data_IF_057694345993
#
_entry.id   IF_057694345993
#
_cell.length_a   1.000
_cell.length_b   1.000
_cell.length_c   1.000
_cell.angle_alpha   90.00
_cell.angle_beta   90.00
_cell.angle_gamma   90.00
#
_symmetry.space_group_name_H-M   'P 1'
#
loop_
_entity.id
_entity.type
_entity.pdbx_description
1 polymer ?
#
# COMPACT_ATOMS: atom_id res chain seq x y z
N UNK A 1 40.01 -49.54 -12.84
CA UNK A 1 40.96 -49.11 -11.85
C UNK A 1 40.09 -48.69 -10.58
N UNK A 2 39.90 -49.46 -9.65
CA UNK A 2 40.60 -50.35 -8.44
C UNK A 2 40.89 -49.18 -7.35
N UNK A 3 40.60 -48.40 -6.43
CA UNK A 3 40.07 -49.02 -5.11
C UNK A 3 39.36 -48.44 -4.38
N UNK A 4 38.53 -49.50 -3.63
CA UNK A 4 37.66 -49.34 -2.31
C UNK A 4 39.09 -49.60 -0.82
N UNK A 5 39.50 -49.13 0.28
CA UNK A 5 39.93 -49.88 0.82
C UNK A 5 39.13 -49.75 2.42
N UNK A 6 38.82 -50.85 3.08
CA UNK A 6 38.45 -50.80 4.59
C UNK A 6 38.98 -51.18 5.47
N UNK A 7 39.34 -50.15 6.51
CA UNK A 7 38.99 -50.80 7.79
C UNK A 7 40.24 -51.47 8.79
N UNK A 8 40.27 -51.55 9.67
CA UNK A 8 40.22 -51.55 11.12
C UNK A 8 40.77 -50.80 12.67
N UNK A 9 39.97 -51.06 13.54
CA UNK A 9 40.07 -51.59 14.40
C UNK A 9 41.02 -50.75 15.60
N UNK A 10 40.60 -50.99 17.51
CA UNK A 10 40.27 -51.98 18.24
C UNK A 10 40.38 -51.30 19.25
N UNK A 11 39.15 -51.64 20.41
CA UNK A 11 39.13 -51.90 21.74
C UNK A 11 39.43 -50.77 23.02
N UNK A 12 39.16 -50.40 24.46
CA UNK A 12 38.62 -51.15 25.18
C UNK A 12 37.83 -50.55 26.22
N UNK A 13 37.25 -51.76 27.35
CA UNK A 13 36.59 -51.24 28.22
C UNK A 13 37.20 -50.99 29.32
N UNK A 14 36.64 -49.63 30.25
CA UNK A 14 36.85 -49.85 31.70
C UNK A 14 36.22 -49.32 32.79
N UNK A 15 35.28 -50.34 33.34
CA UNK A 15 34.13 -50.25 34.81
C UNK A 15 34.76 -49.58 35.54
N UNK A 16 34.66 -49.05 36.57
CA UNK A 16 34.14 -49.02 37.95
C UNK A 16 33.03 -48.00 38.16
N UNK A 17 32.14 -48.60 39.40
CA UNK A 17 31.13 -47.97 40.80
C UNK A 17 32.04 -47.79 41.37
N UNK A 18 31.84 -46.40 42.32
CA UNK A 18 31.43 -47.04 43.76
C UNK A 18 31.15 -45.21 44.50
N UNK A 19 30.06 -45.65 45.27
CA UNK A 19 29.57 -44.27 45.67
C UNK A 19 30.21 -43.85 47.02
N UNK A 20 29.32 -42.36 47.20
CA UNK A 20 29.54 -41.87 48.17
C UNK A 20 28.57 -40.24 48.00
N UNK A 21 27.98 -40.50 49.34
CA UNK A 21 26.78 -39.53 50.14
C UNK A 21 27.19 -37.88 50.63
N UNK A 22 25.74 -37.80 49.94
CA UNK A 22 25.66 -36.24 51.18
C UNK A 22 25.81 -35.33 50.07
N UNK A 23 24.45 -34.15 49.52
CA UNK A 23 24.28 -33.27 50.47
C UNK A 23 23.18 -32.61 49.93
N UNK A 24 22.10 -32.32 50.36
CA UNK A 24 20.83 -31.65 49.50
C UNK A 24 21.01 -30.10 48.93
N UNK A 25 20.68 -29.98 47.88
CA UNK A 25 20.79 -28.48 47.34
C UNK A 25 19.58 -28.10 46.38
N UNK A 26 18.53 -27.81 47.49
CA UNK A 26 17.66 -27.39 46.71
C UNK A 26 17.67 -25.76 45.38
N UNK A 27 17.64 -26.10 44.39
CA UNK A 27 17.78 -25.06 43.52
C UNK A 27 17.21 -25.35 41.96
N UNK A 28 16.16 -24.27 42.43
CA UNK A 28 14.21 -24.24 41.62
C UNK A 28 15.30 -23.78 40.23
N UNK A 29 15.61 -24.88 39.03
CA UNK A 29 15.90 -24.56 37.78
C UNK A 29 14.79 -23.80 36.87
N UNK A 30 13.68 -22.89 37.38
CA UNK A 30 13.01 -22.12 36.01
C UNK A 30 13.82 -22.30 34.81
N UNK A 31 13.53 -23.17 34.18
CA UNK A 31 13.54 -22.98 32.64
C UNK A 31 12.47 -21.78 31.84
N UNK A 32 13.91 -20.66 32.14
CA UNK A 32 13.05 -19.46 30.94
C UNK A 32 13.30 -19.80 29.66
N UNK A 33 12.77 -20.65 28.69
CA UNK A 33 12.72 -19.98 27.44
C UNK A 33 12.64 -18.32 27.26
N UNK A 34 13.34 -17.68 27.50
CA UNK A 34 13.88 -16.41 26.43
C UNK A 34 12.95 -16.47 25.07
N UNK A 35 11.98 -15.57 24.83
CA UNK A 35 11.35 -14.99 24.07
C UNK A 35 12.38 -14.30 23.40
N UNK A 36 12.93 -14.66 22.14
CA UNK A 36 13.92 -14.21 21.33
C UNK A 36 13.05 -12.55 20.83
N UNK A 37 13.19 -11.55 21.43
CA UNK A 37 12.36 -10.44 20.87
C UNK A 37 13.52 -10.16 19.57
N UNK A 38 12.49 -10.89 18.64
CA UNK A 38 13.09 -10.47 16.83
C UNK A 38 12.45 -8.73 16.92
N UNK A 39 12.73 -7.82 17.32
CA UNK A 39 12.49 -6.59 17.47
C UNK A 39 13.14 -6.04 16.16
N UNK A 40 12.88 -6.67 15.04
CA UNK A 40 12.86 -6.16 13.52
C UNK A 40 12.45 -4.87 13.55
N UNK A 41 13.11 -3.51 13.50
CA UNK A 41 12.43 -2.38 13.37
C UNK A 41 11.22 -2.01 12.60
N UNK A 42 10.07 -1.16 13.29
CA UNK A 42 8.69 -0.88 12.30
C UNK A 42 8.85 -0.54 11.19
N UNK A 43 8.86 -0.91 10.20
CA UNK A 43 8.39 -0.39 8.75
C UNK A 43 7.61 0.91 8.63
N UNK A 44 6.76 1.22 9.76
CA UNK A 44 5.73 2.32 9.93
C UNK A 44 6.48 4.18 9.82
N UNK A 45 7.91 3.97 10.15
CA UNK A 45 8.58 5.35 10.63
C UNK A 45 8.55 5.78 8.60
N UNK A 46 8.91 5.16 7.64
CA UNK A 46 9.22 4.61 6.22
C UNK A 46 7.57 5.38 5.15
N UNK A 47 6.99 5.23 5.83
CA UNK A 47 5.55 5.17 5.26
C UNK A 47 5.25 6.44 4.67
N UNK A 48 4.46 6.71 3.63
CA UNK A 48 4.11 7.58 3.01
C UNK A 48 2.73 7.85 3.35
N UNK A 49 2.40 9.07 3.66
CA UNK A 49 0.79 9.43 4.01
C UNK A 49 1.11 10.68 2.32
N UNK A 50 0.23 10.01 2.01
CA UNK A 50 -0.29 11.15 0.94
C UNK A 50 -2.12 11.60 0.61
N UNK A 51 -2.13 12.22 -0.58
CA UNK A 51 -3.57 12.39 -0.81
C UNK A 51 -4.20 12.18 -2.18
N UNK A 52 -5.00 11.70 -2.34
CA UNK A 52 -5.56 11.01 -3.60
C UNK A 52 -6.60 12.13 -4.36
N UNK A 53 -5.53 13.01 -4.93
CA UNK A 53 -6.01 14.16 -5.69
C UNK A 53 -7.41 14.65 -6.15
N UNK A 54 -8.25 13.42 -6.19
CA UNK A 54 -10.01 12.79 -6.62
C UNK A 54 -10.41 13.63 -4.72
N UNK A 55 -9.72 13.75 -4.17
CA UNK A 55 -10.19 14.66 -2.69
C UNK A 55 -10.20 16.22 -2.76
N UNK A 56 -9.71 17.04 -3.85
CA UNK A 56 -10.07 17.65 -4.44
C UNK A 56 -10.49 18.52 -6.19
N UNK A 57 -11.17 17.25 -6.28
CA UNK A 57 -11.90 17.49 -7.48
C UNK A 57 -12.49 18.70 -8.04
N UNK A 58 -12.65 18.92 -7.19
CA UNK A 58 -13.37 20.46 -7.35
C UNK A 58 -12.68 21.33 -7.99
N UNK A 59 -11.34 21.60 -7.92
CA UNK A 59 -10.69 22.63 -8.36
C UNK A 59 -9.59 21.71 -8.78
N UNK A 60 -9.14 23.35 -10.28
CA UNK A 60 -7.57 22.76 -11.09
C UNK A 60 -6.55 22.29 -10.14
N UNK A 61 -5.78 21.17 -10.93
CA UNK A 61 -4.43 21.07 -10.11
C UNK A 61 -3.54 21.57 -9.28
N UNK A 62 -3.40 22.75 -10.34
CA UNK A 62 -2.38 23.76 -9.15
C UNK A 62 -3.01 23.81 -7.80
N UNK A 63 -4.41 24.26 -7.85
CA UNK A 63 -4.76 24.67 -6.58
C UNK A 63 -5.08 23.49 -5.54
N UNK A 64 -5.40 22.37 -6.45
CA UNK A 64 -5.23 20.85 -5.54
C UNK A 64 -3.71 20.68 -5.10
N UNK A 65 -2.56 21.09 -5.41
CA UNK A 65 -1.35 21.28 -5.33
C UNK A 65 -1.11 22.08 -3.91
N UNK A 66 -1.60 23.10 -4.24
CA UNK A 66 -1.89 24.16 -2.83
C UNK A 66 -2.39 23.84 -1.57
N UNK A 67 -3.37 23.33 -1.84
CA UNK A 67 -4.50 22.24 -0.94
C UNK A 67 -3.58 21.14 -0.10
N UNK A 68 -3.13 20.25 -0.51
CA UNK A 68 -2.70 18.85 -0.79
C UNK A 68 -1.29 19.62 0.05
N UNK A 69 -0.17 20.76 -0.14
CA UNK A 69 1.17 21.32 0.32
C UNK A 69 0.33 21.84 1.84
N UNK A 70 -0.51 22.45 2.28
CA UNK A 70 -0.96 23.22 2.95
C UNK A 70 -2.14 22.42 4.11
N UNK A 71 -2.69 20.99 3.63
CA UNK A 71 -2.37 19.92 4.50
C UNK A 71 -1.54 19.05 5.22
N UNK A 72 -0.14 19.28 4.67
CA UNK A 72 0.62 18.29 5.07
C UNK A 72 1.16 17.70 4.43
N UNK A 73 0.55 17.16 3.70
CA UNK A 73 0.98 16.16 2.77
C UNK A 73 2.38 16.43 1.67
N UNK A 74 3.32 15.37 1.53
CA UNK A 74 4.31 15.21 0.56
C UNK A 74 3.92 14.57 -0.60
N UNK A 75 3.34 13.48 -0.33
CA UNK A 75 3.09 12.49 -1.64
C UNK A 75 1.31 12.42 -2.18
N UNK A 76 1.32 12.10 -3.63
CA UNK A 76 -0.04 12.58 -4.22
C UNK A 76 -0.21 11.11 -4.70
N UNK A 77 -1.13 10.92 -5.03
CA UNK A 77 -1.76 10.03 -5.65
C UNK A 77 -2.97 11.00 -7.25
N UNK A 78 -2.40 11.16 -8.33
CA UNK A 78 -2.83 11.94 -9.47
C UNK A 78 -4.07 11.36 -9.99
N UNK A 79 -5.16 12.03 -10.64
CA UNK A 79 -6.11 11.44 -11.19
C UNK A 79 -5.98 12.20 -12.79
N UNK A 80 -6.39 11.07 -13.37
CA UNK A 80 -6.07 11.42 -14.80
C UNK A 80 -7.39 12.79 -15.12
N UNK A 81 -7.56 13.37 -16.03
CA UNK A 81 -8.81 14.40 -16.25
C UNK A 81 -9.10 15.83 -15.21
N UNK A 82 -7.74 16.07 -14.46
CA UNK A 82 -8.12 17.17 -13.52
C UNK A 82 -7.62 18.01 -14.12
N UNK A 83 -8.37 19.60 -14.71
CA UNK A 83 -8.22 20.72 -15.31
C UNK A 83 -6.73 21.08 -14.53
N UNK A 84 -5.42 21.92 -15.41
CA UNK A 84 -4.33 22.32 -15.00
C UNK A 84 -4.10 23.25 -13.91
N UNK A 85 -4.76 24.20 -14.41
CA UNK A 85 -5.19 25.76 -13.85
C UNK A 85 -3.47 26.31 -14.71
N UNK A 86 -3.51 27.07 -13.57
CA UNK A 86 -2.31 28.10 -13.57
C UNK A 86 -1.82 28.50 -15.37
N UNK A 87 -2.61 29.08 -16.18
CA UNK A 87 -2.92 29.62 -17.37
C UNK A 87 -2.81 28.30 -18.48
N UNK A 88 -2.25 27.00 -17.80
CA UNK A 88 -2.10 26.06 -18.74
C UNK A 88 -4.16 25.80 -19.07
N UNK A 89 -4.11 24.88 -20.39
CA UNK A 89 -5.16 24.51 -21.11
C UNK A 89 -5.71 23.21 -20.43
N UNK A 90 -4.50 22.45 -20.61
CA UNK A 90 -4.40 20.88 -21.02
C UNK A 90 -5.10 20.15 -19.75
N UNK A 91 -5.30 19.29 -19.25
CA UNK A 91 -5.93 18.27 -17.94
C UNK A 91 -4.59 17.48 -18.07
N UNK A 92 -4.68 17.36 -16.16
CA UNK A 92 -3.44 15.81 -15.80
C UNK A 92 -3.71 14.93 -16.60
N UNK A 93 -2.20 14.42 -17.42
CA UNK A 93 -3.07 13.08 -18.36
C UNK A 93 -2.07 13.23 -19.32
N UNK A 94 -1.92 11.95 -20.50
CA UNK A 94 -1.09 11.18 -21.44
C UNK A 94 -0.76 12.50 -22.60
N UNK A 95 -1.96 13.22 -22.30
CA UNK A 95 -1.99 13.75 -23.85
C UNK A 95 -1.74 15.81 -23.44
N UNK A 96 -1.28 15.78 -22.05
CA UNK A 96 -0.06 16.95 -21.64
C UNK A 96 1.02 17.21 -22.70
N UNK A 97 1.25 18.32 -23.13
CA UNK A 97 2.19 18.51 -23.67
C UNK A 97 3.38 18.63 -22.61
N UNK A 98 4.60 18.91 -23.74
CA UNK A 98 5.59 19.08 -23.17
C UNK A 98 5.55 20.33 -22.25
N UNK A 99 5.37 21.38 -22.20
CA UNK A 99 5.23 22.38 -22.05
C UNK A 99 4.68 22.68 -20.88
N UNK A 100 3.42 22.11 -20.64
CA UNK A 100 2.38 21.58 -19.68
C UNK A 100 2.74 20.56 -18.54
N UNK A 101 3.67 19.41 -19.25
CA UNK A 101 4.74 18.62 -18.33
C UNK A 101 5.70 18.97 -17.53
N UNK A 102 6.52 20.26 -17.92
CA UNK A 102 7.72 20.73 -17.91
C UNK A 102 7.16 22.06 -16.55
N UNK A 103 5.97 22.60 -16.56
CA UNK A 103 5.28 23.12 -15.67
C UNK A 103 4.71 22.94 -14.00
N UNK A 104 3.70 21.52 -14.37
CA UNK A 104 3.77 20.73 -13.32
C UNK A 104 5.13 20.06 -12.51
N UNK A 105 5.40 19.61 -13.10
CA UNK A 105 7.25 19.23 -12.58
C UNK A 105 7.67 20.12 -11.78
N UNK A 106 7.91 21.71 -12.38
CA UNK A 106 8.26 22.46 -11.81
C UNK A 106 6.92 23.20 -10.30
N UNK A 107 5.99 22.75 -10.56
CA UNK A 107 5.31 23.32 -9.71
C UNK A 107 5.32 21.87 -8.16
N UNK A 108 5.57 20.77 -8.57
CA UNK A 108 5.63 20.17 -7.67
C UNK A 108 6.89 19.89 -7.06
N UNK A 109 7.52 20.34 -7.73
CA UNK A 109 9.51 21.68 -6.95
C UNK A 109 9.30 22.02 -6.11
N UNK A 110 8.38 22.92 -6.56
CA UNK A 110 8.21 24.23 -5.79
C UNK A 110 7.49 24.35 -4.35
N UNK A 111 6.57 23.18 -4.33
CA UNK A 111 6.01 22.72 -2.63
C UNK A 111 6.82 21.62 -2.02
N UNK A 112 7.27 20.89 -3.07
CA UNK A 112 8.41 19.95 -2.09
C UNK A 112 7.09 18.80 -2.66
N UNK A 113 6.66 18.53 -3.47
CA UNK A 113 5.83 17.33 -3.49
C UNK A 113 6.18 16.18 -4.38
N UNK A 114 5.40 15.18 -4.35
CA UNK A 114 5.91 14.12 -5.54
C UNK A 114 4.74 13.10 -5.69
N UNK A 115 3.99 12.63 -6.64
CA UNK A 115 3.30 11.89 -7.46
C UNK A 115 4.40 10.82 -7.02
N UNK A 116 3.38 9.73 -6.35
CA UNK A 116 4.08 8.47 -5.99
C UNK A 116 3.30 7.41 -6.98
N UNK A 117 1.83 7.86 -7.39
CA UNK A 117 0.87 6.55 -7.83
C UNK A 117 0.24 7.78 -9.12
N UNK A 118 -0.50 6.96 -9.77
CA UNK A 118 -2.00 8.09 -10.57
C UNK A 118 -2.83 6.64 -11.01
N UNK A 119 -4.46 7.36 -10.50
CA UNK A 119 -5.46 6.15 -11.05
C UNK A 119 -6.61 7.09 -10.34
N UNK A 120 -8.26 6.21 -10.31
CA UNK A 120 -8.17 4.78 -11.25
C UNK A 120 -8.42 4.98 -12.32
N UNK A 121 -7.37 4.46 -13.08
CA UNK A 121 -7.76 4.57 -14.73
C UNK A 121 -8.61 2.78 -15.26
N UNK A 122 -8.91 3.26 -16.50
CA UNK A 122 -9.33 2.22 -17.10
C UNK A 122 -9.40 1.91 -18.78
N UNK A 123 -8.23 1.77 -19.13
CA UNK A 123 -7.70 1.96 -20.33
C UNK A 123 -8.57 0.46 -21.28
N UNK A 124 -8.96 1.00 -22.44
CA UNK A 124 -9.91 0.20 -22.98
C UNK A 124 -8.82 -0.21 -24.53
N UNK A 125 -7.84 -0.44 -24.43
CA UNK A 125 -6.58 -0.69 -25.46
C UNK A 125 -4.85 -0.73 -24.68
N UNK A 126 -4.19 -1.73 -25.44
CA UNK A 126 -2.90 -1.85 -25.01
C UNK A 126 -2.38 -0.54 -25.10
N UNK A 127 -2.51 0.38 -26.26
CA UNK A 127 -2.20 1.30 -26.69
C UNK A 127 -2.56 2.81 -25.67
N UNK A 128 -3.54 2.78 -25.21
CA UNK A 128 -3.78 3.92 -24.10
C UNK A 128 -3.17 3.31 -23.08
N UNK A 129 -2.83 2.04 -22.59
CA UNK A 129 -2.26 1.49 -21.52
C UNK A 129 -0.42 2.52 -21.49
N UNK A 130 -0.21 1.73 -22.74
CA UNK A 130 1.24 2.39 -22.91
C UNK A 130 1.32 4.14 -22.95
N UNK A 131 0.24 4.63 -23.31
CA UNK A 131 0.71 6.32 -22.79
C UNK A 131 0.59 6.73 -21.43
N UNK A 132 -0.38 5.69 -20.46
CA UNK A 132 -0.34 5.76 -19.11
C UNK A 132 0.70 5.04 -18.24
N UNK A 133 1.43 4.19 -19.08
CA UNK A 133 2.82 3.89 -18.24
C UNK A 133 4.01 4.99 -18.96
N UNK A 134 4.02 5.78 -19.69
CA UNK A 134 5.08 6.82 -20.41
C UNK A 134 4.98 7.78 -19.60
N UNK A 135 3.68 8.04 -18.83
CA UNK A 135 3.08 9.49 -18.22
C UNK A 135 3.46 8.63 -16.79
N UNK A 136 3.72 7.83 -16.57
CA UNK A 136 3.93 7.13 -14.96
C UNK A 136 5.12 7.50 -15.01
N UNK A 137 6.32 7.15 -16.07
CA UNK A 137 8.01 7.05 -15.89
C UNK A 137 8.30 8.33 -16.24
N UNK A 138 7.40 9.41 -16.94
CA UNK A 138 8.00 11.02 -17.08
C UNK A 138 7.52 11.64 -15.81
N UNK A 139 6.84 10.92 -14.54
CA UNK A 139 6.80 11.63 -13.30
C UNK A 139 7.65 10.76 -12.06
N UNK A 140 7.78 9.20 -12.39
CA UNK A 140 8.82 8.69 -11.47
C UNK A 140 7.74 7.85 -10.83
N UNK A 141 6.52 7.56 -10.95
CA UNK A 141 5.42 6.87 -10.52
C UNK A 141 6.20 5.54 -9.90
N UNK A 142 5.61 5.33 -8.88
CA UNK A 142 6.11 3.62 -8.22
C UNK A 142 4.95 2.70 -8.71
N UNK A 143 3.47 3.13 -9.27
CA UNK A 143 2.59 2.17 -9.23
C UNK A 143 1.83 2.94 -9.91
N UNK A 144 0.20 2.60 -10.89
CA UNK A 144 -0.50 2.93 -11.44
C UNK A 144 -2.10 1.90 -10.55
N UNK A 145 -2.53 3.07 -10.25
CA UNK A 145 -3.87 2.11 -9.68
C UNK A 145 -5.31 1.99 -10.64
N UNK A 146 -5.86 1.40 -11.01
CA UNK A 146 -6.34 0.74 -12.23
C UNK A 146 -7.70 -0.39 -11.66
N UNK A 147 -8.94 -0.38 -12.24
CA UNK A 147 -9.62 -1.51 -12.80
C UNK A 147 -9.62 -2.15 -13.75
N UNK A 148 -8.55 -2.85 -14.04
CA UNK A 148 -8.23 -3.32 -15.20
C UNK A 148 -9.06 -4.21 -15.97
N UNK A 149 -9.17 -4.42 -17.30
CA UNK A 149 -10.22 -5.31 -17.68
C UNK A 149 -9.38 -7.06 -17.84
N UNK A 150 -10.24 -8.16 -17.38
CA UNK A 150 -9.80 -9.24 -17.42
C UNK A 150 -8.96 -10.03 -18.32
N UNK A 151 -9.32 -9.47 -19.84
CA UNK A 151 -8.44 -10.33 -20.90
C UNK A 151 -7.03 -9.40 -21.13
N UNK A 152 -6.87 -8.12 -20.28
CA UNK A 152 -6.03 -7.82 -20.70
C UNK A 152 -4.68 -7.64 -19.83
N UNK A 153 -4.87 -8.48 -18.54
CA UNK A 153 -4.13 -8.69 -17.52
C UNK A 153 -2.60 -9.22 -18.03
N UNK A 154 -2.19 -10.00 -18.91
CA UNK A 154 -1.13 -10.85 -19.09
C UNK A 154 -0.62 -9.44 -19.99
N UNK A 155 -0.74 -8.79 -20.88
CA UNK A 155 -0.23 -7.47 -21.44
C UNK A 155 -0.13 -6.35 -20.26
N UNK A 156 -1.07 -5.80 -19.30
CA UNK A 156 -0.71 -5.02 -18.66
C UNK A 156 0.73 -5.42 -17.64
N UNK A 157 0.46 -6.82 -17.11
CA UNK A 157 1.46 -7.40 -16.33
C UNK A 157 3.04 -7.28 -16.88
N UNK A 158 2.85 -7.91 -18.60
CA UNK A 158 4.21 -7.23 -19.64
C UNK A 158 4.52 -5.92 -19.54
N UNK A 159 3.83 -4.84 -19.99
CA UNK A 159 3.94 -3.61 -19.73
C UNK A 159 4.65 -3.27 -18.18
N UNK A 160 3.92 -3.18 -17.35
CA UNK A 160 4.57 -3.32 -15.99
C UNK A 160 5.99 -3.92 -15.42
N UNK A 161 6.14 -4.55 -15.92
CA UNK A 161 7.28 -5.28 -15.71
C UNK A 161 8.47 -4.67 -17.13
N UNK A 162 8.10 -4.10 -18.06
CA UNK A 162 9.08 -3.52 -18.91
C UNK A 162 9.28 -2.30 -18.81
N UNK A 163 8.59 -1.30 -17.84
CA UNK A 163 8.37 -0.23 -17.49
C UNK A 163 8.89 -0.29 -16.25
N UNK A 164 8.65 -1.17 -14.98
CA UNK A 164 9.20 -1.34 -14.15
C UNK A 164 8.49 -0.43 -13.13
N UNK A 165 7.15 -0.52 -13.59
CA UNK A 165 6.09 0.39 -12.80
C UNK A 165 4.90 -0.58 -12.04
N UNK A 166 4.49 -1.12 -11.01
CA UNK A 166 3.52 -1.74 -11.29
C UNK A 166 2.14 -1.33 -11.60
N UNK A 167 1.16 -2.08 -11.37
CA UNK A 167 -0.76 -1.83 -11.02
C UNK A 167 -1.13 -2.76 -10.10
N UNK A 168 -1.78 -1.31 -9.33
CA UNK A 168 -2.67 -1.59 -8.59
C UNK A 168 -3.76 -1.67 -8.52
N UNK A 169 -4.76 -2.70 -8.24
CA UNK A 169 -6.05 -2.82 -8.44
C UNK A 169 -6.90 -2.09 -7.68
N UNK A 170 -7.18 -1.31 -7.99
CA UNK A 170 -8.16 -0.70 -6.57
C UNK A 170 -9.61 -1.39 -6.60
N UNK A 171 -9.97 -1.77 -5.17
CA UNK A 171 -11.24 -2.13 -4.87
C UNK A 171 -11.96 -1.48 -4.95
N UNK A 172 -12.51 -1.64 -5.20
CA UNK A 172 -14.15 -0.75 -5.18
C UNK A 172 -15.81 -1.14 -4.76
N UNK A 173 -16.29 -1.01 -3.90
CA UNK A 173 -17.58 -1.59 -3.13
C UNK A 173 -18.45 -2.03 -4.06
N UNK A 174 -19.21 -3.39 -3.77
CA UNK A 174 -19.91 -4.05 -4.56
C UNK A 174 -21.34 -3.07 -5.23
N UNK A 175 -21.53 -3.47 -6.23
CA UNK A 175 -21.43 -4.46 -6.99
C UNK A 175 -19.62 -4.55 -7.96
N UNK A 176 -19.25 -3.73 -8.27
CA UNK A 176 -17.64 -3.57 -8.59
C UNK A 176 -17.40 -5.08 -8.59
N UNK A 177 -16.90 -5.49 -9.55
CA UNK A 177 -15.79 -6.63 -9.99
C UNK A 177 -15.04 -7.09 -9.09
N UNK A 178 -14.16 -5.85 -8.85
CA UNK A 178 -13.00 -5.66 -7.74
C UNK A 178 -12.85 -5.74 -6.59
N UNK A 179 -14.63 -6.13 -5.62
CA UNK A 179 -14.84 -5.68 -4.71
C UNK A 179 -14.14 -6.74 -3.48
N UNK A 180 -13.61 -7.92 -3.96
CA UNK A 180 -12.98 -8.60 -3.04
C UNK A 180 -11.77 -9.03 -3.15
N UNK A 181 -11.21 -9.43 -2.67
CA UNK A 181 -9.66 -9.99 -2.30
C UNK A 181 -9.27 -11.13 -3.12
N UNK A 182 -9.99 -11.88 -3.21
CA UNK A 182 -9.98 -12.75 -4.15
C UNK A 182 -10.19 -12.14 -5.83
N UNK A 183 -10.56 -11.34 -6.37
CA UNK A 183 -10.74 -10.60 -7.23
C UNK A 183 -9.20 -10.53 -7.72
N UNK A 184 -8.82 -9.88 -7.10
CA UNK A 184 -7.09 -9.35 -7.02
C UNK A 184 -6.42 -10.90 -6.78
N UNK A 185 -6.02 -11.87 -6.05
CA UNK A 185 -5.81 -13.20 -5.85
C UNK A 185 -5.74 -13.64 -7.42
N UNK A 186 -6.88 -14.05 -7.97
CA UNK A 186 -7.27 -14.42 -9.38
C UNK A 186 -6.32 -13.49 -10.63
N UNK A 187 -6.22 -11.89 -10.39
CA UNK A 187 -5.63 -11.64 -11.71
C UNK A 187 -3.76 -11.48 -11.21
N UNK A 188 -3.60 -11.64 -10.07
CA UNK A 188 -2.31 -11.14 -9.83
C UNK A 188 -1.79 -13.10 -10.51
N UNK A 189 -2.37 -14.03 -10.73
CA UNK A 189 -2.04 -15.39 -10.64
C UNK A 189 -0.96 -15.35 -12.08
N UNK A 190 0.19 -15.64 -12.30
CA UNK A 190 0.89 -15.82 -13.20
C UNK A 190 1.23 -14.09 -13.52
N UNK A 191 1.19 -12.72 -12.66
CA UNK A 191 1.35 -11.86 -12.99
C UNK A 191 1.99 -10.83 -12.19
N UNK A 192 3.26 -10.99 -11.97
CA UNK A 192 3.63 -10.91 -10.77
C UNK A 192 4.43 -9.23 -10.75
N UNK A 193 3.33 -8.41 -11.63
CA UNK A 193 3.78 -6.63 -11.81
C UNK A 193 2.27 -6.45 -11.43
N UNK A 194 1.47 -7.25 -10.98
CA UNK A 194 -0.21 -6.80 -10.66
C UNK A 194 0.05 -6.88 -8.85
N UNK A 195 -0.96 -6.02 -8.57
CA UNK A 195 -1.36 -5.92 -7.09
C UNK A 195 -2.15 -5.40 -6.54
N UNK A 196 -2.50 -4.74 -5.09
CA UNK A 196 -3.74 -4.12 -4.99
C UNK A 196 -3.31 -2.71 -4.62
N UNK A 197 -4.21 -2.10 -4.70
CA UNK A 197 -4.58 -0.71 -4.42
C UNK A 197 -5.64 -0.93 -3.15
N UNK A 198 -5.30 -1.21 -1.99
CA UNK A 198 -6.23 -1.39 -1.15
C UNK A 198 -7.36 -0.16 -0.67
N UNK A 199 -7.85 -0.76 -0.84
CA UNK A 199 -9.41 0.50 0.53
C UNK A 199 -10.08 0.03 1.10
N UNK A 200 -9.62 0.78 2.18
CA UNK A 200 -10.43 -0.28 3.15
C UNK A 200 -11.60 0.05 3.23
N UNK A 201 -12.60 1.60 2.93
CA UNK A 201 -13.97 1.83 2.88
C UNK A 201 -14.51 0.80 2.11
N UNK A 202 -14.24 0.66 0.65
CA UNK A 202 -14.94 0.15 -0.06
C UNK A 202 -15.07 -1.12 0.45
N UNK A 203 -14.17 -1.86 1.17
CA UNK A 203 -14.01 -3.13 1.75
C UNK A 203 -15.03 -3.32 2.90
N UNK A 204 -15.06 -2.45 3.50
CA UNK A 204 -16.03 -1.73 4.80
C UNK A 204 -17.39 -1.69 4.72
N UNK A 205 -17.68 -1.32 3.17
CA UNK A 205 -19.19 -0.84 2.88
C UNK A 205 -19.92 -1.89 2.18
N UNK A 206 -18.70 -3.20 1.73
CA UNK A 206 -19.08 -4.20 1.33
C UNK A 206 -19.26 -5.14 2.77
N UNK A 207 -18.94 -5.08 3.68
CA UNK A 207 -19.08 -5.49 5.18
C UNK A 207 -17.79 -6.77 5.21
N UNK A 208 -16.81 -6.12 4.61
CA UNK A 208 -15.74 -6.97 4.63
C UNK A 208 -14.80 -6.66 5.83
N UNK A 209 -13.89 -7.62 6.82
CA UNK A 209 -13.06 -6.74 7.20
C UNK A 209 -12.05 -6.31 6.66
N UNK A 210 -11.50 -5.01 6.90
CA UNK A 210 -10.44 -4.85 6.37
C UNK A 210 -8.81 -5.37 6.50
N UNK A 211 -8.54 -5.78 7.93
CA UNK A 211 -7.41 -6.41 8.48
C UNK A 211 -7.58 -7.78 7.99
N UNK A 212 -8.68 -8.69 7.93
CA UNK A 212 -8.68 -9.87 7.25
C UNK A 212 -8.53 -9.87 5.59
N UNK A 213 -9.06 -9.14 4.94
CA UNK A 213 -9.26 -8.52 3.23
C UNK A 213 -7.17 -8.51 2.82
N UNK A 214 -6.27 -7.42 3.99
CA UNK A 214 -5.22 -7.46 4.11
C UNK A 214 -4.33 -8.20 4.35
N UNK A 215 -4.59 -9.08 5.06
CA UNK A 215 -4.29 -10.49 5.17
C UNK A 215 -3.68 -11.63 4.27
N UNK A 216 -5.18 -11.53 3.67
CA UNK A 216 -5.41 -12.22 2.54
C UNK A 216 -4.43 -11.93 1.33
N UNK A 217 -4.22 -10.77 1.09
CA UNK A 217 -3.43 -9.86 0.43
C UNK A 217 -1.92 -9.78 0.55
N UNK A 218 -1.33 -10.51 1.74
CA UNK A 218 -0.29 -10.16 2.19
C UNK A 218 1.23 -10.47 1.08
N UNK A 219 1.94 -9.20 0.76
CA UNK A 219 3.15 -9.31 -0.13
C UNK A 219 2.51 -8.95 -1.74
N UNK A 220 1.40 -8.74 -1.59
CA UNK A 220 0.53 -8.05 -2.91
C UNK A 220 0.13 -6.83 -2.50
N UNK A 221 0.08 -5.96 -1.57
CA UNK A 221 -0.35 -4.83 -1.54
C UNK A 221 0.23 -3.75 -1.95
N UNK A 222 0.45 -2.81 -3.04
CA UNK A 222 0.99 -1.99 -3.51
C UNK A 222 0.73 -0.13 -2.50
N UNK A 223 -0.24 0.00 -2.36
CA UNK A 223 -1.02 1.32 -2.11
C UNK A 223 -2.22 1.22 -1.11
N UNK A 224 -2.50 2.14 -0.56
CA UNK A 224 -3.91 2.06 -0.11
C UNK A 224 -4.46 3.36 0.42
N UNK A 225 -6.07 2.89 -0.25
CA UNK A 225 -6.78 4.17 -0.63
C UNK A 225 -7.06 4.12 1.25
N UNK A 226 -6.96 5.62 1.56
CA UNK A 226 -7.58 5.88 3.06
C UNK A 226 -8.44 6.38 3.37
N UNK A 227 -9.78 5.64 3.94
CA UNK A 227 -11.35 6.15 3.70
C UNK A 227 -11.53 5.72 4.66
N UNK A 228 -13.04 6.24 5.90
CA UNK A 228 -13.13 5.83 6.41
C UNK A 228 -14.58 6.08 6.68
N UNK A 229 -15.72 5.34 7.16
CA UNK A 229 -17.18 5.51 6.97
C UNK A 229 -17.78 4.98 8.01
N UNK A 230 -19.48 6.10 7.78
CA UNK A 230 -20.04 6.08 8.84
C UNK A 230 -20.88 4.46 9.30
N UNK A 231 -20.53 4.18 8.62
CA UNK A 231 -21.59 2.29 8.44
C UNK A 231 -21.04 1.41 7.90
N UNK A 232 -20.95 0.19 8.53
CA UNK A 232 -19.89 -1.08 7.73
C UNK A 232 -21.18 -2.13 6.81
N UNK A 233 -20.96 -2.64 5.97
CA UNK A 233 -21.62 -3.93 4.97
C UNK A 233 -23.00 -2.89 4.96
N UNK A 234 -22.97 -1.34 4.33
CA UNK A 234 -23.77 -0.07 3.76
C UNK A 234 -22.72 0.43 2.78
N UNK A 235 -22.89 -0.01 1.26
CA UNK A 235 -22.31 0.65 -0.12
C UNK A 235 -22.50 1.70 0.11
N UNK A 236 -23.61 2.55 0.54
CA UNK A 236 -24.05 4.08 0.37
C UNK A 236 -22.88 5.03 1.74
N UNK A 237 -22.44 3.76 2.92
CA UNK A 237 -21.74 4.50 3.84
C UNK A 237 -21.42 6.08 3.49
N UNK A 238 -22.06 6.93 3.82
CA UNK A 238 -20.95 8.24 4.08
C UNK A 238 -19.38 8.24 4.46
N UNK A 239 -18.42 9.05 3.58
CA UNK A 239 -17.17 9.46 4.16
C UNK A 239 -17.31 9.97 5.24
N UNK A 240 -16.21 9.71 6.06
CA UNK A 240 -15.95 10.32 7.05
C UNK A 240 -14.50 10.46 7.37
N UNK A 241 -14.24 11.36 8.53
CA UNK A 241 -13.03 11.85 8.45
C UNK A 241 -11.96 10.36 9.68
N UNK A 242 -10.83 10.23 8.88
CA UNK A 242 -10.01 8.94 9.29
C UNK A 242 -10.24 9.14 10.61
N UNK A 243 -10.37 7.92 11.20
CA UNK A 243 -10.50 7.68 13.03
C UNK A 243 -11.64 8.24 13.38
N UNK A 244 -13.00 8.87 12.79
CA UNK A 244 -14.09 9.21 13.84
C UNK A 244 -15.30 8.33 12.96
N UNK A 245 -15.27 7.10 12.23
CA UNK A 245 -15.70 6.62 11.49
C UNK A 245 -15.82 5.10 12.27
N UNK A 246 -15.97 4.13 11.63
CA UNK A 246 -16.46 2.49 12.35
C UNK A 246 -14.99 1.50 11.45
N UNK A 247 -14.24 1.75 10.92
CA UNK A 247 -12.51 1.51 10.40
C UNK A 247 -11.73 1.37 11.57
N UNK A 248 -11.73 0.29 12.08
CA UNK A 248 -10.14 -0.04 13.05
C UNK A 248 -8.73 0.08 12.00
N UNK A 249 -8.56 1.42 12.16
CA UNK A 249 -6.95 1.81 11.48
C UNK A 249 -6.11 1.32 12.70
N UNK A 250 -6.11 0.76 13.49
CA UNK A 250 -5.00 0.77 14.60
C UNK A 250 -4.71 -0.78 14.11
N UNK A 251 -5.32 -1.58 14.03
CA UNK A 251 -5.35 -2.76 13.73
C UNK A 251 -5.01 -2.90 12.28
N UNK A 252 -5.47 -2.21 11.26
CA UNK A 252 -4.74 -1.95 9.50
C UNK A 252 -3.72 -1.98 9.99
N UNK A 253 -3.07 -0.50 10.19
CA UNK A 253 -1.97 -0.33 10.65
C UNK A 253 -0.44 -1.48 11.65
N UNK A 254 -1.05 -2.15 12.31
CA UNK A 254 -0.27 -3.82 13.07
C UNK A 254 -0.36 -4.82 11.99
N UNK A 255 -1.25 -4.33 10.95
CA UNK A 255 -1.13 -5.86 9.78
C UNK A 255 -0.54 -5.48 8.96
N UNK A 256 0.01 -4.24 8.37
CA UNK A 256 0.36 -3.63 7.25
C UNK A 256 1.70 -3.79 7.78
N UNK A 257 2.48 -3.30 8.90
CA UNK A 257 3.09 -3.02 9.57
C UNK A 257 4.25 -4.66 10.22
N UNK A 258 3.19 -5.62 10.22
CA UNK A 258 3.86 -7.26 10.46
C UNK A 258 3.78 -7.39 8.90
N UNK A 259 3.34 -7.29 7.60
CA UNK A 259 3.56 -7.62 6.80
C UNK A 259 5.13 -6.66 5.76
N UNK A 260 5.26 -6.11 6.05
CA UNK A 260 6.44 -4.75 6.08
C UNK A 260 6.14 -4.33 5.06
N UNK A 261 5.52 -3.88 4.72
CA UNK A 261 4.59 -2.82 3.72
C UNK A 261 5.28 -1.40 3.62
N UNK A 262 5.39 -0.84 2.03
CA UNK A 262 6.21 0.18 1.77
C UNK A 262 5.84 1.22 0.92
N UNK A 263 4.40 0.97 0.45
CA UNK A 263 3.69 1.95 -0.15
C UNK A 263 3.09 2.84 0.28
N UNK A 264 2.24 3.65 -0.01
CA UNK A 264 1.59 4.84 0.12
C UNK A 264 0.28 4.81 0.63
N UNK A 265 -0.16 5.52 1.73
CA UNK A 265 -1.75 5.52 2.37
C UNK A 265 -1.96 6.91 1.85
N UNK A 266 -3.02 6.79 0.64
CA UNK A 266 -3.38 7.82 -0.21
C UNK A 266 -5.13 8.56 0.50
N UNK A 267 -4.83 9.27 1.32
CA UNK A 267 -6.03 9.81 1.85
C UNK A 267 -7.22 10.45 1.14
N UNK A 268 -8.52 9.05 0.69
CA UNK A 268 -9.46 9.70 0.16
C UNK A 268 -10.36 10.41 0.61
N UNK A 269 -10.61 11.44 0.57
CA UNK A 269 -12.08 11.89 1.36
C UNK A 269 -13.41 12.44 0.33
N UNK A 270 -14.18 11.57 0.40
CA UNK A 270 -15.13 11.94 -0.61
C UNK A 270 -16.32 12.47 -0.17
N UNK A 271 -15.92 13.70 0.65
CA UNK A 271 -16.97 14.63 1.23
C UNK A 271 -16.30 15.63 1.45
N UNK A 272 -17.28 16.90 2.19
CA UNK A 272 -16.90 18.02 2.43
C UNK A 272 -15.78 18.63 1.08
N UNK A 273 -16.57 18.74 0.08
CA UNK A 273 -15.68 18.97 -0.85
C UNK A 273 -15.40 20.57 -1.05
N UNK A 274 -15.80 21.12 -1.09
CA UNK A 274 -15.67 22.45 -0.86
C UNK A 274 -14.73 22.65 0.56
N UNK A 275 -14.60 22.31 1.52
CA UNK A 275 -13.52 22.60 2.78
C UNK A 275 -13.06 21.61 3.56
N UNK A 276 -12.96 20.02 2.68
CA UNK A 276 -12.10 19.51 3.33
C UNK A 276 -10.08 19.02 3.03
N UNK A 277 -9.55 20.76 3.51
CA UNK A 277 -8.47 20.49 3.88
C UNK A 277 -8.44 20.51 5.49
N UNK A 278 -9.28 20.94 6.52
CA UNK A 278 -9.17 20.46 7.51
C UNK A 278 -9.28 19.41 7.65
N UNK A 279 -10.25 18.35 7.03
CA UNK A 279 -10.12 16.82 7.23
C UNK A 279 -8.91 15.91 7.05
N UNK A 280 -8.36 16.41 5.98
CA UNK A 280 -6.87 16.08 5.60
C UNK A 280 -6.11 15.84 6.60
N UNK A 281 -6.00 17.38 7.24
CA UNK A 281 -4.77 17.85 8.39
C UNK A 281 -5.45 16.92 9.57
N UNK A 282 -6.44 17.02 9.69
CA UNK A 282 -6.94 16.25 11.16
C UNK A 282 -6.78 14.22 10.51
N UNK A 283 -6.32 13.78 9.31
CA UNK A 283 -6.30 13.01 9.00
C UNK A 283 -5.00 12.28 9.28
N UNK A 284 -3.98 13.21 8.56
CA UNK A 284 -2.66 13.17 8.67
C UNK A 284 -2.42 13.18 9.68
N UNK A 285 -2.74 14.30 11.11
CA UNK A 285 -2.09 13.80 12.23
C UNK A 285 -2.43 12.88 12.91
N UNK A 286 -3.85 12.14 13.34
CA UNK A 286 -4.57 10.73 13.09
C UNK A 286 -3.37 9.62 12.93
N UNK A 287 -2.98 9.82 11.58
CA UNK A 287 -2.06 8.52 10.68
C UNK A 287 -0.89 8.68 11.64
N UNK A 288 -0.29 9.64 11.63
CA UNK A 288 1.49 10.49 12.57
C UNK A 288 0.88 9.51 13.96
N UNK A 289 0.02 10.07 15.08
CA UNK A 289 -0.17 9.31 16.15
C UNK A 289 -0.37 7.91 16.52
N UNK A 290 -0.99 7.18 15.66
CA UNK A 290 -1.68 5.77 15.78
C UNK A 290 0.25 5.31 14.96
N UNK A 291 0.49 5.55 14.01
CA UNK A 291 1.92 4.91 13.52
C UNK A 291 2.97 5.24 13.90
N UNK A 292 3.22 6.34 15.13
CA UNK A 292 4.06 6.65 16.24
C UNK A 292 3.88 5.26 17.13
N UNK A 293 2.87 4.36 17.28
CA UNK A 293 2.69 3.68 18.80
C UNK A 293 3.56 2.34 18.28
N UNK A 294 3.70 2.09 16.92
CA UNK A 294 3.97 0.62 16.09
C UNK A 294 5.86 0.38 16.12
#
# INVERSE_FOLDING_TARGET
MMKKLTVPLLCLSGLMMLASCGNQGSGNTQDSTAKKNDSTPSVARDWKIGAQLWTFHYVSFDTALAKADSAGVKYLEAYPGQPLGAGMKGKFGPDMTPEEKAKVKQMLQSHGLSIVAMGVITPKTIDEWKKFFDLAKEFGLSYITSEPLKDQWGAIDSLAGAYGIKVAIHEHARPNVYWHPDSVLAAIQGHPNIGACADVGHWARSGLDPVECLRKLEGHVYGVHLKDIDSVGNTKAGDMVVGTGKINFPAIFSELNRQKFTGMFSIERENNWYNNVPDVITTVKYFKEQTSKL
#
